data_IF_799057653069
#
_entry.id   IF_799057653069
#
_cell.length_a   1.000
_cell.length_b   1.000
_cell.length_c   1.000
_cell.angle_alpha   90.00
_cell.angle_beta   90.00
_cell.angle_gamma   90.00
#
_symmetry.space_group_name_H-M   'P 1'
#
loop_
_entity.id
_entity.type
_entity.pdbx_description
1 polymer ?
#
# COMPACT_ATOMS: atom_id res chain seq x y z
N UNK A 1 26.19 23.17 7.23
CA UNK A 1 24.96 24.35 6.97
C UNK A 1 24.61 24.18 5.41
N UNK A 2 23.57 23.89 5.08
CA UNK A 2 22.89 23.83 3.67
C UNK A 2 22.79 25.19 2.99
N UNK A 3 23.25 25.28 1.92
CA UNK A 3 22.70 26.49 1.63
C UNK A 3 21.49 26.93 1.20
N UNK A 4 21.12 28.41 1.17
CA UNK A 4 19.61 28.60 0.57
C UNK A 4 18.94 27.92 -0.59
N UNK A 5 20.29 28.17 -1.75
CA UNK A 5 20.00 27.53 -2.72
C UNK A 5 19.92 25.37 -3.04
N UNK A 6 20.90 24.98 -1.88
CA UNK A 6 20.71 23.63 -1.72
C UNK A 6 19.09 23.52 -1.36
N UNK A 7 18.54 24.40 -0.53
CA UNK A 7 17.52 23.87 0.03
C UNK A 7 16.26 24.02 -1.00
N UNK A 8 16.44 25.08 -1.39
CA UNK A 8 15.31 25.62 -2.04
C UNK A 8 15.41 24.57 -4.06
N UNK A 9 16.67 23.51 -4.23
CA UNK A 9 16.71 22.45 -5.41
C UNK A 9 15.60 21.27 -4.68
N UNK A 10 16.02 20.91 -3.08
CA UNK A 10 15.02 19.93 -2.60
C UNK A 10 13.98 20.23 -2.72
N UNK A 11 13.55 21.35 -2.40
CA UNK A 11 11.90 21.76 -2.29
C UNK A 11 11.14 21.74 -4.06
N UNK A 12 11.86 21.99 -4.66
CA UNK A 12 11.39 21.98 -6.48
C UNK A 12 11.68 20.73 -6.45
N UNK A 13 12.28 19.88 -6.28
CA UNK A 13 12.81 18.16 -6.31
C UNK A 13 11.74 17.34 -5.95
N UNK A 14 11.07 18.21 -4.90
CA UNK A 14 9.91 17.44 -4.13
C UNK A 14 9.03 17.35 -4.06
N UNK A 15 8.43 18.62 -4.84
CA UNK A 15 7.42 19.29 -5.20
C UNK A 15 7.16 18.71 -6.68
N UNK A 16 8.14 18.67 -7.71
CA UNK A 16 7.93 17.95 -8.76
C UNK A 16 7.44 16.51 -8.78
N UNK A 17 8.26 15.92 -8.06
CA UNK A 17 7.93 14.28 -7.61
C UNK A 17 6.67 14.10 -6.85
N UNK A 18 6.17 15.32 -5.75
CA UNK A 18 4.60 15.08 -5.78
C UNK A 18 3.51 15.28 -6.36
N UNK A 19 3.80 16.24 -7.46
CA UNK A 19 2.70 16.06 -8.91
C UNK A 19 2.92 15.00 -9.79
N UNK A 20 4.25 14.31 -9.94
CA UNK A 20 4.11 13.50 -10.94
C UNK A 20 2.99 11.77 -10.20
N UNK A 21 3.59 11.71 -8.74
CA UNK A 21 3.01 10.63 -7.90
C UNK A 21 1.38 11.15 -7.77
N UNK A 22 1.13 12.75 -7.71
CA UNK A 22 -0.59 12.54 -7.38
C UNK A 22 -1.04 12.50 -9.08
N UNK A 23 -0.30 12.58 -10.02
CA UNK A 23 -0.93 12.62 -11.68
C UNK A 23 -1.48 11.32 -11.37
N UNK A 24 0.03 10.49 -11.44
CA UNK A 24 -0.34 8.82 -11.57
C UNK A 24 -1.19 8.35 -10.72
N UNK A 25 -1.80 8.64 -9.63
CA UNK A 25 -2.63 7.92 -8.79
C UNK A 25 -4.47 8.50 -9.24
N UNK A 26 -4.26 9.76 -9.37
CA UNK A 26 -5.28 10.00 -10.58
C UNK A 26 -5.30 9.52 -11.57
N UNK A 27 -4.66 9.09 -12.44
CA UNK A 27 -5.27 8.54 -13.89
C UNK A 27 -5.62 7.31 -13.40
N UNK A 28 -4.74 6.30 -12.30
CA UNK A 28 -5.39 5.18 -12.07
C UNK A 28 -6.82 5.18 -11.56
N UNK A 29 -7.66 6.16 -11.20
CA UNK A 29 -8.82 6.07 -10.25
C UNK A 29 -8.71 6.72 -8.75
N UNK A 30 -7.63 7.00 -8.53
CA UNK A 30 -7.88 7.73 -7.16
C UNK A 30 -8.02 9.14 -6.94
N UNK A 31 -8.75 9.87 -5.83
CA UNK A 31 -8.82 11.32 -5.59
C UNK A 31 -7.70 11.82 -4.88
N UNK A 32 -7.19 13.05 -5.67
CA UNK A 32 -5.89 13.93 -4.66
C UNK A 32 -5.88 13.74 -3.46
N UNK A 33 -6.84 14.11 -2.33
CA UNK A 33 -6.45 13.52 -0.98
C UNK A 33 -6.72 12.27 -0.88
N UNK A 34 -6.79 11.20 -1.45
CA UNK A 34 -6.70 9.96 -1.55
C UNK A 34 -5.03 9.02 -1.07
N UNK A 35 -5.04 9.92 -2.91
CA UNK A 35 -3.00 10.11 -2.98
C UNK A 35 -2.26 10.38 -2.58
N UNK A 36 -2.78 11.73 -1.47
CA UNK A 36 -1.85 12.46 -0.67
C UNK A 36 -1.72 11.68 0.50
N UNK A 37 -2.74 11.21 0.54
CA UNK A 37 -2.82 10.13 2.62
C UNK A 37 -2.22 9.19 2.05
N UNK A 38 -2.12 7.93 0.95
CA UNK A 38 -1.14 6.88 0.96
C UNK A 38 -0.06 7.28 0.78
N UNK A 39 0.13 8.75 0.40
CA UNK A 39 2.01 8.90 0.15
C UNK A 39 1.76 9.48 1.58
N UNK A 40 1.86 10.46 1.59
CA UNK A 40 2.79 11.09 3.16
C UNK A 40 2.43 10.63 4.34
N UNK A 41 1.02 9.58 5.05
CA UNK A 41 0.47 8.70 6.55
C UNK A 41 1.91 8.21 6.17
N UNK A 42 1.84 7.05 5.17
CA UNK A 42 3.25 5.59 5.55
C UNK A 42 4.27 6.11 5.57
N UNK A 43 4.85 7.58 4.64
CA UNK A 43 6.61 8.16 5.42
C UNK A 43 6.15 8.96 6.78
N UNK A 44 5.20 9.78 7.47
CA UNK A 44 5.13 10.14 8.52
C UNK A 44 5.01 9.21 9.77
N UNK A 45 4.33 8.30 9.38
CA UNK A 45 4.24 7.09 10.27
C UNK A 45 4.59 5.91 10.29
N UNK A 46 5.64 5.29 9.04
CA UNK A 46 6.28 4.45 9.06
C UNK A 46 6.92 4.09 10.23
N UNK A 47 7.96 4.90 10.96
CA UNK A 47 8.32 4.30 12.27
C UNK A 47 7.47 4.15 13.32
N UNK A 48 6.20 4.19 13.62
CA UNK A 48 5.13 4.33 14.99
C UNK A 48 4.31 3.01 14.75
N UNK A 49 4.85 2.52 16.01
CA UNK A 49 4.55 1.05 16.09
C UNK A 49 3.46 1.20 17.37
N UNK A 50 2.40 0.89 17.41
CA UNK A 50 1.35 0.59 17.71
C UNK A 50 0.93 -0.34 18.88
N UNK A 51 1.48 -1.05 19.75
CA UNK A 51 1.62 -1.92 20.92
C UNK A 51 -0.08 -2.86 21.23
N UNK A 52 0.01 -4.12 20.46
CA UNK A 52 -1.84 -4.04 20.26
C UNK A 52 -1.41 -5.26 21.74
N UNK A 53 -1.13 -6.15 22.18
CA UNK A 53 -0.92 -6.84 23.00
C UNK A 53 0.25 -7.71 23.72
N UNK A 54 0.57 -8.08 24.44
CA UNK A 54 1.73 -8.75 25.76
C UNK A 54 1.81 -10.44 25.56
N UNK A 55 2.34 -10.99 24.58
CA UNK A 55 2.29 -12.62 24.99
C UNK A 55 3.92 -12.80 25.19
N UNK A 56 4.46 -13.62 26.19
CA UNK A 56 5.64 -14.20 26.78
C UNK A 56 6.69 -13.69 26.49
N UNK A 57 6.72 -12.31 27.65
CA UNK A 57 7.82 -11.07 26.84
C UNK A 57 7.96 -10.45 25.79
N UNK A 58 7.37 -10.83 25.03
CA UNK A 58 6.96 -9.81 23.35
C UNK A 58 5.91 -9.16 23.41
N UNK A 59 6.20 -7.98 22.88
CA UNK A 59 5.10 -6.73 22.56
C UNK A 59 4.50 -7.21 20.96
N UNK A 60 3.60 -7.92 21.06
CA UNK A 60 3.30 -7.43 19.49
C UNK A 60 2.28 -6.26 18.92
N UNK A 61 3.09 -5.73 17.97
CA UNK A 61 2.55 -4.19 17.85
C UNK A 61 2.37 -4.77 16.24
N UNK A 62 1.40 -3.41 16.06
CA UNK A 62 0.78 -3.15 14.47
C UNK A 62 1.63 -1.35 14.06
N UNK A 63 2.43 -1.87 12.56
CA UNK A 63 3.01 -0.31 12.24
C UNK A 63 1.84 0.51 11.86
N UNK A 64 2.10 1.76 12.29
CA UNK A 64 0.73 2.75 11.74
C UNK A 64 0.99 3.08 10.30
N UNK A 65 1.65 3.45 9.68
CA UNK A 65 2.51 3.68 8.34
C UNK A 65 2.61 3.11 7.43
N UNK A 66 2.84 1.46 7.80
CA UNK A 66 2.98 0.53 7.28
C UNK A 66 2.56 -0.74 6.97
N UNK A 67 0.74 -0.68 7.84
CA UNK A 67 -0.06 -1.99 8.39
C UNK A 67 -1.71 -1.25 8.35
N UNK A 68 -1.59 -0.31 9.56
CA UNK A 68 -2.95 0.19 10.13
C UNK A 68 -3.49 1.25 8.53
N UNK A 69 -2.75 2.38 9.00
CA UNK A 69 -3.38 3.67 7.37
C UNK A 69 -3.39 2.41 6.23
N UNK A 70 -3.00 1.78 5.65
CA UNK A 70 -2.86 1.18 4.53
C UNK A 70 -4.30 0.30 4.44
N UNK A 71 -4.50 -0.38 5.84
CA UNK A 71 -5.71 -1.50 6.07
C UNK A 71 -6.93 -0.02 5.53
N UNK A 72 -6.88 0.87 6.85
CA UNK A 72 -7.92 1.76 6.75
C UNK A 72 -8.23 2.23 5.81
N UNK A 73 -7.20 2.57 4.94
CA UNK A 73 -7.61 3.30 3.47
C UNK A 73 -8.47 2.33 2.17
N UNK A 74 -7.83 1.22 2.49
CA UNK A 74 -8.11 -0.09 1.82
C UNK A 74 -9.86 -0.33 1.64
N UNK A 75 -10.40 -0.40 3.72
CA UNK A 75 -11.87 -0.33 3.82
C UNK A 75 -12.41 0.71 3.13
N UNK A 76 -11.71 1.94 3.31
CA UNK A 76 -12.74 3.64 2.81
C UNK A 76 -12.83 3.16 0.88
N UNK A 77 -11.96 2.20 0.57
CA UNK A 77 -11.66 2.51 -1.08
C UNK A 77 -12.84 1.49 -1.48
N UNK A 78 -12.57 -0.03 -0.70
CA UNK A 78 -13.79 -1.20 -0.63
C UNK A 78 -14.83 -0.38 -1.07
N UNK A 79 -15.54 0.02 0.38
CA UNK A 79 -16.63 0.61 0.24
C UNK A 79 -17.33 1.96 -0.53
N UNK A 80 -16.67 2.91 -0.97
CA UNK A 80 -16.42 4.24 -1.61
C UNK A 80 -16.45 3.87 -2.83
N UNK A 81 -15.94 2.71 -3.66
CA UNK A 81 -16.23 2.11 -4.93
C UNK A 81 -16.98 1.36 -5.13
N UNK A 82 -17.37 0.48 -3.73
CA UNK A 82 -18.62 -0.57 -4.50
C UNK A 82 -18.06 -1.77 -4.74
N UNK A 83 -16.50 -2.72 -4.33
CA UNK A 83 -15.83 -3.39 -4.91
C UNK A 83 -15.55 -4.60 -4.22
N UNK A 84 -16.37 -4.70 -2.85
CA UNK A 84 -15.85 -5.52 -2.03
C UNK A 84 -16.17 -6.90 -2.53
N UNK A 85 -16.82 -7.70 -2.84
CA UNK A 85 -16.48 -9.33 -3.37
C UNK A 85 -15.31 -9.32 -4.48
N UNK A 86 -14.95 -7.99 -5.32
CA UNK A 86 -13.68 -8.15 -6.38
C UNK A 86 -12.43 -7.97 -5.26
N UNK A 87 -12.55 -7.07 -4.25
CA UNK A 87 -11.24 -6.95 -3.36
C UNK A 87 -11.04 -8.31 -2.69
N UNK A 88 -12.45 -8.78 -1.97
CA UNK A 88 -12.41 -9.95 -0.93
C UNK A 88 -11.81 -11.45 -1.86
N UNK A 89 -12.23 -11.44 -2.85
CA UNK A 89 -11.55 -12.35 -4.05
C UNK A 89 -9.83 -12.27 -4.56
N UNK A 90 -9.88 -11.10 -4.36
CA UNK A 90 -8.41 -10.74 -5.05
C UNK A 90 -7.51 -10.92 -3.71
N UNK A 91 -7.97 -10.59 -2.22
CA UNK A 91 -7.04 -10.83 -1.33
C UNK A 91 -6.75 -12.70 -1.26
N UNK A 92 -7.69 -13.30 -1.36
CA UNK A 92 -7.65 -14.50 -1.36
C UNK A 92 -6.59 -14.98 -2.30
N UNK A 93 -6.88 -14.29 -3.83
CA UNK A 93 -5.66 -15.16 -4.63
C UNK A 93 -4.27 -14.12 -4.30
N UNK A 94 -3.89 -13.09 -3.63
CA UNK A 94 -2.93 -12.61 -3.69
C UNK A 94 -1.94 -13.31 -2.07
N UNK A 95 -2.87 -13.47 -0.98
CA UNK A 95 -2.49 -14.69 -0.02
C UNK A 95 -1.86 -16.00 -0.14
N UNK A 96 -2.85 -16.50 -0.90
CA UNK A 96 -2.49 -17.48 -1.66
C UNK A 96 -1.04 -17.27 -2.39
N UNK A 97 -0.46 -16.72 -3.30
CA UNK A 97 0.94 -16.18 -3.57
C UNK A 97 1.89 -15.37 -2.75
N UNK A 98 1.01 -15.07 -1.70
CA UNK A 98 1.90 -14.02 -1.16
C UNK A 98 2.88 -15.33 -0.26
N UNK A 99 1.82 -16.15 0.42
CA UNK A 99 2.27 -17.68 0.89
C UNK A 99 3.56 -18.30 0.43
N UNK A 100 3.25 -18.54 -0.60
CA UNK A 100 3.72 -19.60 -1.37
C UNK A 100 5.42 -19.26 -1.80
N UNK A 101 5.94 -17.29 -1.56
CA UNK A 101 6.26 -16.88 -1.69
C UNK A 101 7.48 -16.33 -0.64
N UNK A 102 6.75 -16.71 0.44
CA UNK A 102 7.21 -16.14 2.27
C UNK A 102 8.26 -17.24 2.69
N UNK A 103 9.19 -17.10 3.83
CA UNK A 103 9.76 -17.69 4.43
C UNK A 103 9.84 -17.12 5.96
N UNK A 104 10.04 -18.19 6.85
CA UNK A 104 10.26 -18.08 8.42
C UNK A 104 11.85 -17.75 8.38
N UNK A 105 11.74 -16.15 8.91
CA UNK A 105 13.60 -15.85 9.19
C UNK A 105 13.13 -15.37 10.74
N UNK A 106 14.67 -15.18 11.32
CA UNK A 106 15.23 -14.21 12.67
C UNK A 106 14.55 -12.86 12.74
N UNK A 107 14.07 -12.64 11.20
CA UNK A 107 13.19 -11.13 10.91
C UNK A 107 12.22 -11.65 11.10
N UNK A 108 11.24 -12.18 10.68
CA UNK A 108 10.07 -12.85 10.53
C UNK A 108 9.86 -13.39 9.48
N UNK A 109 8.40 -13.38 8.95
CA UNK A 109 8.19 -13.78 7.22
C UNK A 109 8.50 -12.71 6.57
N UNK A 110 9.24 -13.61 5.34
CA UNK A 110 9.77 -12.30 4.87
C UNK A 110 10.07 -13.28 3.02
N UNK A 111 10.08 -12.61 1.98
CA UNK A 111 10.19 -12.64 0.64
C UNK A 111 11.53 -12.07 0.42
N UNK A 112 11.78 -12.73 -0.70
CA UNK A 112 13.46 -12.44 -0.74
C UNK A 112 13.38 -12.10 -1.92
N UNK A 113 14.15 -10.94 -2.31
CA UNK A 113 14.16 -10.17 -3.82
C UNK A 113 14.57 -11.87 -5.00
N UNK A 114 14.15 -11.89 -6.00
CA UNK A 114 12.87 -10.56 -6.55
C UNK A 114 11.29 -11.35 -5.86
N UNK A 115 10.97 -12.37 -5.17
CA UNK A 115 9.73 -12.99 -5.11
C UNK A 115 9.39 -12.03 -4.10
N UNK A 116 9.41 -10.91 -3.42
CA UNK A 116 8.58 -9.80 -2.56
C UNK A 116 7.57 -8.86 -3.63
N UNK A 117 8.00 -9.31 -4.97
CA UNK A 117 7.40 -8.74 -6.09
C UNK A 117 5.84 -9.46 -6.60
N UNK A 118 6.03 -10.45 -6.03
CA UNK A 118 4.94 -11.33 -6.78
C UNK A 118 3.60 -11.09 -6.33
N UNK A 119 3.39 -10.75 -5.10
CA UNK A 119 1.76 -10.06 -4.52
C UNK A 119 1.74 -8.82 -5.15
N UNK A 120 2.43 -7.74 -5.45
CA UNK A 120 1.97 -6.79 -5.91
C UNK A 120 1.32 -7.24 -7.20
N UNK A 121 2.27 -7.79 -7.97
CA UNK A 121 2.01 -8.12 -9.46
C UNK A 121 1.00 -8.75 -9.70
N UNK A 122 0.65 -9.97 -8.97
CA UNK A 122 -0.88 -10.78 -8.90
C UNK A 122 -1.99 -9.44 -8.50
N UNK A 123 -1.77 -9.19 -7.53
CA UNK A 123 -2.44 -7.68 -7.33
C UNK A 123 -3.19 -7.07 -8.42
N UNK A 124 -2.01 -6.57 -9.28
CA UNK A 124 -2.41 -5.92 -10.44
C UNK A 124 -3.15 -6.50 -11.41
N UNK A 125 -2.32 -7.38 -11.72
CA UNK A 125 -2.95 -8.26 -13.20
C UNK A 125 -4.58 -9.20 -12.65
N UNK A 126 -4.34 -9.48 -11.19
CA UNK A 126 -6.02 -9.53 -10.69
C UNK A 126 -7.02 -8.75 -10.91
N UNK A 127 -6.50 -6.74 -10.47
CA UNK A 127 -7.04 -5.68 -10.58
C UNK A 127 -7.82 -5.64 -11.74
N UNK A 128 -6.59 -5.84 -13.14
CA UNK A 128 -7.48 -5.42 -14.39
C UNK A 128 -8.50 -6.01 -14.69
N UNK A 129 -7.88 -7.50 -15.10
CA UNK A 129 -9.34 -8.60 -14.71
C UNK A 129 -11.06 -8.42 -14.12
N UNK A 130 -10.33 -8.05 -12.84
CA UNK A 130 -11.78 -7.81 -12.20
C UNK A 130 -12.52 -6.44 -11.86
N UNK A 131 -11.65 -5.61 -13.26
CA UNK A 131 -12.05 -4.34 -13.53
C UNK A 131 -12.75 -4.02 -14.97
N UNK A 132 -11.98 -4.84 -15.58
CA UNK A 132 -12.13 -4.77 -17.10
C UNK A 132 -13.84 -4.08 -17.63
N UNK A 133 -14.91 -4.46 -17.12
CA UNK A 133 -15.93 -3.61 -17.58
C UNK A 133 -15.81 -1.42 -16.42
N UNK A 134 -14.65 -1.62 -15.82
CA UNK A 134 -14.72 -0.21 -14.92
C UNK A 134 -13.13 0.07 -15.10
N UNK A 135 -12.70 0.63 -15.39
CA UNK A 135 -10.94 0.61 -15.44
C UNK A 135 -10.77 1.25 -14.34
N UNK A 136 -11.74 2.69 -14.07
CA UNK A 136 -11.41 3.81 -12.73
C UNK A 136 -11.54 2.59 -11.37
N UNK A 137 -11.49 1.17 -11.19
CA UNK A 137 -11.64 0.59 -10.37
C UNK A 137 -10.95 -0.19 -9.65
N UNK A 138 -9.82 -0.35 -10.90
CA UNK A 138 -8.49 -1.22 -11.06
C UNK A 138 -7.90 -1.00 -9.72
N UNK A 139 -7.43 0.52 -9.67
CA UNK A 139 -6.33 0.81 -8.67
C UNK A 139 -6.99 0.68 -7.20
N UNK A 140 -8.29 0.74 -6.87
CA UNK A 140 -8.82 0.48 -5.46
C UNK A 140 -8.91 -1.20 -5.33
N UNK A 141 -9.15 -1.93 -6.64
CA UNK A 141 -9.18 -3.77 -6.21
C UNK A 141 -7.79 -3.62 -5.82
N UNK A 142 -6.54 -3.44 -6.96
CA UNK A 142 -5.32 -3.57 -6.36
C UNK A 142 -4.93 -3.00 -5.09
N UNK A 143 -5.36 -2.34 -4.82
CA UNK A 143 -4.62 -1.41 -3.50
C UNK A 143 -5.27 -2.23 -2.35
N UNK A 144 -6.69 -2.96 -2.43
CA UNK A 144 -7.13 -3.35 -1.16
C UNK A 144 -6.70 -5.04 -1.17
N UNK A 145 -6.31 -5.63 -2.42
CA UNK A 145 -6.16 -6.83 -2.68
C UNK A 145 -4.59 -6.92 -2.27
N UNK A 146 -4.04 -5.78 -2.63
CA UNK A 146 -2.07 -6.43 -2.66
C UNK A 146 -1.80 -5.69 -0.85
N UNK A 147 -2.50 -4.77 -0.48
CA UNK A 147 -2.24 -4.58 1.41
C UNK A 147 -2.94 -5.24 2.19
N UNK A 148 -3.72 -6.28 2.13
CA UNK A 148 -5.05 -7.19 2.78
C UNK A 148 -4.61 -9.13 2.51
N UNK A 149 -4.27 -8.89 1.45
CA UNK A 149 -3.99 -10.20 0.96
C UNK A 149 -2.47 -10.63 0.96
#
# INVERSE_FOLDING_TARGET
MFSLLTLLIFALLFYLLYIILLSAFEEVGFKKWEASLIVFSCIIFGKIDLPLLEYNKWIIAINVGGALIPIIISIYLIFSRKVAGRSILGMIIVAYFAYNVTMVTGEGIVAIFPYWLIPPVVASFYSIVASIKSKKKAASIAYASGTMG
#
